data_IF_746971161997
#
_entry.id   IF_746971161997
#
_cell.length_a   1.000
_cell.length_b   1.000
_cell.length_c   1.000
_cell.angle_alpha   90.00
_cell.angle_beta   90.00
_cell.angle_gamma   90.00
#
_symmetry.space_group_name_H-M   'P 1'
#
loop_
_entity.id
_entity.type
_entity.pdbx_description
1 polymer ?
#
# COMPACT_ATOMS: atom_id res chain seq x y z
N UNK A 1 4.44 -11.72 -85.44
CA UNK A 1 5.69 -11.74 -84.96
C UNK A 1 6.52 -12.32 -83.62
N UNK A 2 6.53 -13.51 -83.87
CA UNK A 2 7.26 -13.70 -82.34
C UNK A 2 8.89 -13.03 -82.79
N UNK A 3 10.38 -13.34 -81.98
CA UNK A 3 10.32 -14.30 -81.06
C UNK A 3 11.13 -13.81 -79.50
N UNK A 4 11.30 -14.25 -78.73
CA UNK A 4 11.30 -15.40 -78.13
C UNK A 4 12.12 -15.80 -76.45
N UNK A 5 11.67 -17.23 -76.21
CA UNK A 5 11.57 -17.72 -75.01
C UNK A 5 12.41 -17.45 -73.85
N UNK A 6 12.23 -17.58 -72.68
CA UNK A 6 12.86 -19.10 -72.17
C UNK A 6 12.12 -19.04 -70.63
N UNK A 7 11.41 -19.87 -70.21
CA UNK A 7 11.00 -21.05 -68.75
C UNK A 7 12.08 -21.62 -67.88
N UNK A 8 11.57 -21.65 -66.78
CA UNK A 8 11.63 -22.96 -66.44
C UNK A 8 11.23 -22.77 -65.09
N UNK A 9 9.95 -23.02 -63.90
CA UNK A 9 9.30 -24.00 -63.35
C UNK A 9 9.66 -23.49 -61.75
N UNK A 10 8.28 -23.15 -60.76
CA UNK A 10 7.46 -23.96 -59.67
C UNK A 10 8.46 -24.20 -58.74
N UNK A 11 8.37 -24.05 -57.33
CA UNK A 11 6.91 -24.07 -56.80
C UNK A 11 7.05 -23.38 -54.90
N UNK A 12 6.17 -22.96 -54.57
CA UNK A 12 5.95 -22.16 -53.60
C UNK A 12 5.59 -22.82 -51.91
N UNK A 13 5.68 -22.44 -50.83
CA UNK A 13 5.57 -22.73 -49.85
C UNK A 13 5.11 -21.34 -48.75
N UNK A 14 4.53 -21.58 -47.33
CA UNK A 14 4.36 -20.61 -46.68
C UNK A 14 5.13 -20.57 -45.40
N UNK A 15 5.37 -19.43 -44.63
CA UNK A 15 5.98 -20.10 -43.22
C UNK A 15 5.08 -20.01 -42.05
N UNK A 16 5.54 -21.19 -41.32
CA UNK A 16 5.17 -21.48 -40.20
C UNK A 16 6.07 -21.16 -39.22
N UNK A 17 5.25 -20.65 -37.94
CA UNK A 17 6.05 -20.34 -37.06
C UNK A 17 6.74 -21.18 -36.19
N UNK A 18 7.90 -21.22 -35.27
CA UNK A 18 8.69 -21.56 -34.79
C UNK A 18 9.32 -21.25 -33.48
N UNK A 19 8.47 -21.58 -32.02
CA UNK A 19 8.91 -21.13 -31.08
C UNK A 19 10.26 -21.85 -30.56
N UNK A 20 11.82 -21.33 -29.56
CA UNK A 20 12.61 -21.85 -29.36
C UNK A 20 12.93 -21.94 -28.04
N UNK A 21 12.88 -23.58 -27.57
CA UNK A 21 13.15 -23.87 -25.83
C UNK A 21 14.59 -23.79 -25.45
N UNK A 22 14.55 -23.42 -24.47
CA UNK A 22 16.21 -23.66 -23.79
C UNK A 22 16.51 -25.32 -23.24
N UNK A 23 17.57 -25.37 -23.80
CA UNK A 23 18.17 -26.06 -23.75
C UNK A 23 19.50 -26.39 -21.99
N UNK A 24 19.38 -27.45 -21.20
CA UNK A 24 19.97 -27.60 -20.41
C UNK A 24 21.23 -28.78 -20.83
N UNK A 25 22.14 -27.94 -20.69
CA UNK A 25 23.75 -28.62 -20.44
C UNK A 25 24.72 -28.84 -19.40
N UNK A 26 24.35 -30.35 -19.01
CA UNK A 26 25.60 -30.64 -17.79
C UNK A 26 26.96 -31.22 -18.68
N UNK A 27 27.64 -30.94 -17.87
CA UNK A 27 29.32 -31.63 -18.27
C UNK A 27 29.98 -32.93 -17.52
N UNK A 28 29.99 -33.47 -17.98
CA UNK A 28 30.49 -35.12 -17.82
C UNK A 28 32.36 -34.72 -17.70
N UNK A 29 32.59 -35.55 -16.86
CA UNK A 29 34.11 -35.66 -16.35
C UNK A 29 34.82 -36.84 -17.31
N UNK A 30 36.29 -36.24 -16.84
CA UNK A 30 37.46 -37.47 -17.57
C UNK A 30 38.77 -37.15 -17.38
N UNK A 31 39.69 -37.55 -16.53
CA UNK A 31 40.82 -38.07 -16.84
C UNK A 31 41.32 -38.66 -15.61
N UNK A 32 42.09 -39.96 -15.21
CA UNK A 32 42.85 -40.35 -14.81
C UNK A 32 44.18 -40.82 -15.09
N UNK A 33 45.33 -40.84 -14.49
CA UNK A 33 45.81 -42.04 -14.43
C UNK A 33 47.15 -41.61 -13.22
N UNK A 34 47.04 -43.62 -12.64
CA UNK A 34 48.21 -43.69 -11.98
C UNK A 34 48.89 -43.64 -10.57
N UNK A 35 48.79 -44.98 -9.95
CA UNK A 35 49.79 -44.84 -8.39
C UNK A 35 50.72 -45.90 -9.26
N UNK A 36 51.99 -45.96 -8.23
CA UNK A 36 52.45 -45.67 -7.44
C UNK A 36 54.05 -45.66 -6.65
N UNK A 37 54.47 -45.65 -5.53
CA UNK A 37 55.72 -45.74 -4.65
C UNK A 37 57.51 -45.07 -5.74
N UNK A 38 58.04 -44.51 -4.90
CA UNK A 38 58.48 -44.54 -3.55
C UNK A 38 59.53 -43.36 -2.93
N UNK A 39 59.46 -43.48 -1.42
CA UNK A 39 59.93 -42.25 -0.92
C UNK A 39 61.29 -41.90 -1.21
N UNK A 40 61.97 -40.90 -0.37
CA UNK A 40 61.93 -40.49 0.63
C UNK A 40 62.30 -39.20 1.20
N UNK A 41 61.66 -38.97 2.79
CA UNK A 41 62.07 -38.19 3.79
C UNK A 41 62.90 -36.77 3.94
N UNK A 42 61.57 -36.26 4.74
CA UNK A 42 62.21 -34.60 4.99
C UNK A 42 61.19 -34.66 6.21
N UNK A 43 61.67 -33.99 7.48
CA UNK A 43 60.89 -33.69 8.81
C UNK A 43 60.85 -32.63 8.96
N UNK A 44 59.80 -31.75 9.60
CA UNK A 44 59.72 -30.27 10.21
C UNK A 44 58.66 -31.13 11.36
N UNK A 45 58.68 -30.28 12.43
CA UNK A 45 57.51 -30.62 13.49
C UNK A 45 56.44 -29.42 13.78
N UNK A 46 55.56 -30.09 14.34
CA UNK A 46 54.22 -29.55 15.55
C UNK A 46 54.31 -28.94 16.74
N UNK A 47 54.30 -27.54 17.28
CA UNK A 47 54.39 -27.53 18.91
C UNK A 47 53.28 -28.16 19.43
N UNK A 48 53.35 -28.84 20.87
CA UNK A 48 53.05 -29.02 22.00
C UNK A 48 52.52 -27.98 22.47
N UNK A 49 51.32 -27.76 23.26
CA UNK A 49 50.55 -27.40 24.60
C UNK A 49 51.64 -27.63 25.67
N UNK A 50 51.35 -26.86 26.77
CA UNK A 50 50.67 -27.23 27.86
C UNK A 50 50.35 -25.63 28.97
N UNK A 51 50.07 -25.69 29.95
CA UNK A 51 48.96 -26.22 31.37
C UNK A 51 48.12 -25.02 31.80
N UNK A 52 47.27 -25.74 32.84
CA UNK A 52 46.22 -25.16 33.43
C UNK A 52 46.66 -24.46 34.68
N UNK A 53 45.85 -23.13 35.00
CA UNK A 53 45.78 -22.70 36.17
C UNK A 53 44.35 -22.18 36.80
N UNK A 54 43.68 -22.29 37.28
CA UNK A 54 42.88 -22.05 38.83
C UNK A 54 42.52 -20.81 39.53
N UNK A 55 41.06 -21.13 39.86
CA UNK A 55 40.38 -20.08 40.89
C UNK A 55 40.00 -20.36 42.13
N UNK A 56 39.77 -19.68 43.07
CA UNK A 56 39.06 -18.40 43.10
C UNK A 56 39.95 -17.80 44.96
N UNK A 57 39.50 -16.88 45.19
CA UNK A 57 37.82 -16.83 45.95
C UNK A 57 37.14 -15.47 46.16
N UNK A 58 36.06 -15.76 46.77
CA UNK A 58 34.68 -15.12 46.68
C UNK A 58 34.72 -14.25 48.00
N UNK A 59 33.80 -13.27 48.40
CA UNK A 59 32.79 -12.71 48.98
C UNK A 59 33.42 -11.10 50.08
N UNK A 60 32.91 -10.11 49.74
CA UNK A 60 32.25 -9.60 50.49
C UNK A 60 31.34 -8.28 50.20
N UNK A 61 30.06 -8.02 50.48
CA UNK A 61 29.51 -6.67 50.83
C UNK A 61 28.60 -6.99 52.43
N UNK A 62 27.71 -6.45 52.67
CA UNK A 62 27.26 -4.75 52.80
C UNK A 62 27.96 -4.23 54.12
N UNK A 63 27.21 -3.13 54.37
CA UNK A 63 26.24 -3.11 54.83
C UNK A 63 25.00 -1.64 54.64
N UNK A 64 24.04 -1.34 54.99
CA UNK A 64 22.82 -0.78 54.97
C UNK A 64 22.78 0.50 55.70
N UNK A 65 21.54 1.68 55.45
CA UNK A 65 21.30 2.74 55.71
C UNK A 65 21.75 3.35 56.66
N UNK A 66 22.03 5.20 56.14
CA UNK A 66 21.05 6.00 57.06
C UNK A 66 20.79 7.17 56.31
N UNK A 67 20.01 7.74 56.08
CA UNK A 67 19.60 9.36 55.65
C UNK A 67 18.29 9.91 56.41
N UNK A 68 17.90 10.92 57.02
CA UNK A 68 18.26 12.33 56.67
C UNK A 68 18.23 13.34 58.24
N UNK A 69 18.96 14.52 58.14
CA UNK A 69 17.61 15.38 57.82
C UNK A 69 17.87 16.52 57.11
N UNK A 70 16.77 17.09 56.54
CA UNK A 70 16.20 17.98 55.78
C UNK A 70 15.50 19.26 56.94
N UNK A 71 15.31 20.62 57.03
CA UNK A 71 15.38 20.97 55.31
C UNK A 71 15.71 22.62 55.33
N UNK A 72 15.65 23.55 54.03
CA UNK A 72 15.52 24.62 53.73
C UNK A 72 14.69 24.95 53.00
N UNK A 73 13.50 25.67 53.18
CA UNK A 73 11.72 26.21 52.58
C UNK A 73 12.29 26.75 51.04
N UNK A 74 11.44 26.04 49.90
CA UNK A 74 11.48 27.25 48.62
C UNK A 74 9.81 27.49 48.72
N UNK A 75 8.86 28.83 49.29
CA UNK A 75 8.03 28.78 48.81
C UNK A 75 6.72 28.42 47.49
N UNK A 76 5.60 27.53 48.59
CA UNK A 76 4.70 27.11 47.75
C UNK A 76 3.80 28.12 46.94
N UNK A 77 3.33 28.09 45.65
CA UNK A 77 2.37 29.23 44.97
C UNK A 77 1.27 28.51 45.41
N UNK A 78 0.00 29.21 45.25
CA UNK A 78 -1.56 28.69 46.10
C UNK A 78 -2.05 27.49 44.58
N UNK A 79 -2.41 26.46 45.37
CA UNK A 79 -2.78 25.55 43.60
C UNK A 79 -4.24 25.94 43.14
N UNK A 80 -4.11 25.67 41.66
CA UNK A 80 -5.16 26.09 40.75
C UNK A 80 -6.25 25.24 41.19
N UNK A 81 -7.51 26.17 41.53
CA UNK A 81 -8.83 25.09 41.69
C UNK A 81 -9.21 24.14 40.59
N UNK A 82 -10.02 22.97 41.13
CA UNK A 82 -9.82 21.80 39.64
C UNK A 82 -10.93 22.14 38.63
N UNK A 83 -10.37 22.19 37.49
CA UNK A 83 -10.84 22.33 36.38
C UNK A 83 -11.97 21.54 36.19
N UNK A 84 -13.38 21.75 35.38
CA UNK A 84 -14.13 20.57 35.16
C UNK A 84 -13.56 19.57 34.54
N UNK A 85 -13.91 18.52 34.52
CA UNK A 85 -13.52 17.20 33.55
C UNK A 85 -14.14 17.39 32.29
N UNK A 86 -13.41 17.12 31.21
CA UNK A 86 -13.61 16.96 29.89
C UNK A 86 -14.44 16.11 29.91
N UNK A 87 -16.05 16.67 29.72
CA UNK A 87 -17.31 15.48 29.29
C UNK A 87 -16.89 15.20 27.94
N UNK A 88 -17.64 13.76 27.52
CA UNK A 88 -17.12 12.93 26.34
C UNK A 88 -16.18 12.75 25.67
N UNK A 89 -15.61 11.77 25.93
CA UNK A 89 -14.98 11.05 25.27
C UNK A 89 -15.77 10.46 23.66
N UNK A 90 -15.33 11.30 22.35
CA UNK A 90 -16.02 11.08 21.47
C UNK A 90 -16.35 9.15 21.12
N UNK A 91 -17.30 8.92 20.62
CA UNK A 91 -17.59 7.71 20.45
C UNK A 91 -16.84 6.97 19.06
N UNK A 92 -15.79 6.34 19.97
CA UNK A 92 -14.74 5.66 18.44
C UNK A 92 -15.72 5.42 17.61
N UNK A 93 -15.48 6.09 16.45
CA UNK A 93 -15.85 5.38 15.38
C UNK A 93 -15.05 4.28 14.87
N UNK A 94 -15.66 2.87 14.49
CA UNK A 94 -14.98 2.01 13.87
C UNK A 94 -13.78 2.18 12.89
N UNK A 95 -12.77 2.16 12.92
CA UNK A 95 -11.76 2.21 12.02
C UNK A 95 -11.94 2.11 10.56
N UNK A 96 -11.62 2.92 9.84
CA UNK A 96 -12.37 3.14 8.22
C UNK A 96 -11.81 2.16 7.76
N UNK A 97 -12.48 1.02 6.94
CA UNK A 97 -11.88 -0.05 6.17
C UNK A 97 -10.13 0.76 5.34
N UNK A 98 -9.48 -0.14 5.38
CA UNK A 98 -8.21 0.52 4.67
C UNK A 98 -8.14 0.60 2.90
N UNK A 99 -7.96 1.84 3.10
CA UNK A 99 -7.59 2.38 1.36
C UNK A 99 -7.61 1.24 -0.05
N UNK A 100 -7.90 0.46 -0.89
CA UNK A 100 -7.59 -0.15 -1.62
C UNK A 100 -7.35 -0.02 -2.71
N UNK A 101 -6.16 -0.84 -3.40
CA UNK A 101 -6.54 -0.59 -5.22
C UNK A 101 -5.52 -1.90 -5.30
N UNK A 102 -5.21 -1.62 -6.89
CA UNK A 102 -4.36 -2.61 -7.63
C UNK A 102 -3.69 -2.57 -8.13
N UNK A 103 -2.17 -3.30 -8.49
CA UNK A 103 -0.97 -2.74 -9.70
C UNK A 103 -1.78 -3.99 -11.27
N UNK A 104 -2.01 -2.99 -11.94
CA UNK A 104 -3.11 -3.45 -12.95
C UNK A 104 -2.10 -3.45 -14.13
N UNK A 105 -0.73 -2.53 -14.30
CA UNK A 105 -0.12 -2.27 -15.03
C UNK A 105 0.78 -1.08 -14.71
N UNK A 106 1.70 -0.56 -15.76
CA UNK A 106 2.20 0.65 -14.83
C UNK A 106 1.87 1.99 -15.68
N UNK A 107 1.17 1.49 -17.16
CA UNK A 107 0.78 2.84 -18.19
C UNK A 107 -0.50 3.65 -18.15
N UNK A 108 -1.10 3.86 -19.28
CA UNK A 108 -2.17 4.44 -18.97
C UNK A 108 -3.11 3.25 -19.44
N UNK A 109 -2.84 1.84 -19.30
CA UNK A 109 -3.69 0.23 -19.38
C UNK A 109 -4.11 0.40 -17.81
N UNK A 110 -3.03 0.93 -16.98
CA UNK A 110 -3.56 0.67 -15.33
C UNK A 110 -4.32 1.59 -14.90
N UNK A 111 -4.51 2.84 -15.42
CA UNK A 111 -5.34 3.65 -15.00
C UNK A 111 -6.82 3.09 -15.68
N UNK A 112 -7.01 2.80 -17.01
CA UNK A 112 -8.17 2.32 -17.45
C UNK A 112 -8.76 0.75 -16.66
N UNK A 113 -7.72 -0.06 -16.74
CA UNK A 113 -8.13 -1.45 -15.87
C UNK A 113 -8.13 -1.09 -14.18
N UNK A 114 -8.43 -0.06 -14.06
CA UNK A 114 -8.95 0.51 -12.53
C UNK A 114 -10.96 0.64 -12.41
N UNK A 115 -10.87 0.86 -13.82
CA UNK A 115 -12.04 1.36 -13.59
C UNK A 115 -12.55 -0.13 -14.15
N UNK A 116 -12.33 -0.69 -14.93
CA UNK A 116 -12.62 -2.86 -15.18
C UNK A 116 -12.67 -3.38 -13.61
N UNK A 117 -11.63 -3.42 -13.24
CA UNK A 117 -11.68 -3.93 -11.64
C UNK A 117 -12.61 -3.31 -10.67
N UNK A 118 -12.94 -1.79 -10.80
CA UNK A 118 -14.01 -1.30 -10.22
C UNK A 118 -15.43 -1.82 -10.49
N UNK A 119 -15.65 -2.06 -11.96
CA UNK A 119 -17.10 -2.60 -12.14
C UNK A 119 -16.85 -4.16 -11.86
N UNK A 120 -16.13 -5.12 -11.79
CA UNK A 120 -15.83 -6.74 -11.09
C UNK A 120 -16.30 -6.84 -9.46
N UNK A 121 -15.56 -5.81 -9.15
CA UNK A 121 -16.12 -5.48 -7.62
C UNK A 121 -17.52 -4.56 -8.01
N UNK A 122 -18.85 -5.13 -9.03
CA UNK A 122 -20.12 -3.94 -8.37
C UNK A 122 -19.86 -2.74 -7.89
N UNK A 123 -18.80 -2.30 -8.28
CA UNK A 123 -18.65 -0.68 -8.62
C UNK A 123 -18.15 -0.41 -7.26
N UNK A 124 -17.69 -0.75 -6.94
CA UNK A 124 -16.28 -0.50 -5.36
C UNK A 124 -15.60 0.50 -6.11
N UNK A 125 -15.54 1.16 -5.59
CA UNK A 125 -14.36 2.19 -5.55
C UNK A 125 -12.85 2.16 -5.44
N UNK A 126 -12.17 2.00 -6.07
CA UNK A 126 -10.72 2.14 -5.66
C UNK A 126 -10.04 3.16 -4.85
N UNK A 127 -9.62 3.38 -3.96
CA UNK A 127 -9.40 4.96 -3.79
C UNK A 127 -7.39 4.75 -3.65
N UNK A 128 -6.75 3.94 -4.00
CA UNK A 128 -5.58 3.82 -4.30
C UNK A 128 -5.38 3.19 -5.75
N UNK A 129 -4.79 4.43 -6.35
CA UNK A 129 -3.62 3.99 -7.32
C UNK A 129 -2.68 3.75 -7.29
N UNK A 130 -1.79 2.58 -8.65
CA UNK A 130 -0.44 1.95 -8.06
C UNK A 130 -0.07 1.57 -9.34
N UNK A 131 0.88 1.87 -9.37
CA UNK A 131 1.99 1.85 -10.33
C UNK A 131 3.84 2.35 -9.96
N UNK A 132 4.66 1.74 -11.14
CA UNK A 132 6.20 2.17 -10.92
C UNK A 132 6.48 2.44 -11.89
N UNK A 133 7.72 3.51 -11.74
CA UNK A 133 8.34 3.84 -12.20
C UNK A 133 9.20 3.09 -12.77
N UNK A 134 9.79 2.79 -14.19
CA UNK A 134 10.69 2.17 -15.17
C UNK A 134 12.15 2.22 -14.65
N UNK A 135 12.97 1.25 -14.17
CA UNK A 135 14.28 1.46 -13.76
C UNK A 135 15.59 1.05 -14.39
N UNK A 136 15.24 0.62 -15.52
CA UNK A 136 16.25 0.46 -16.77
C UNK A 136 17.02 1.96 -16.95
N UNK A 137 16.73 3.33 -16.74
CA UNK A 137 17.59 4.09 -17.22
C UNK A 137 16.60 5.37 -16.25
N UNK A 138 17.93 6.53 -15.50
CA UNK A 138 17.63 7.26 -14.86
C UNK A 138 15.98 8.31 -15.41
N UNK A 139 16.72 8.68 -16.34
CA UNK A 139 15.42 9.50 -17.56
C UNK A 139 13.82 9.15 -16.91
N UNK A 140 13.86 7.68 -16.84
CA UNK A 140 12.43 6.80 -16.52
C UNK A 140 12.03 6.82 -14.99
N UNK A 141 13.24 7.26 -14.38
CA UNK A 141 12.98 7.31 -12.52
C UNK A 141 12.68 8.94 -12.59
N UNK A 142 13.11 9.79 -13.08
CA UNK A 142 12.47 11.30 -13.62
C UNK A 142 11.30 11.38 -13.35
N UNK A 143 10.71 10.37 -14.17
CA UNK A 143 9.36 10.70 -14.25
C UNK A 143 9.33 10.82 -16.04
N UNK A 144 9.82 10.17 -16.94
CA UNK A 144 9.94 10.50 -18.09
C UNK A 144 8.04 11.24 -18.68
N UNK A 145 7.71 12.39 -19.28
CA UNK A 145 6.35 13.19 -19.53
C UNK A 145 5.76 11.99 -20.25
N UNK A 146 4.41 11.90 -20.56
CA UNK A 146 3.26 11.40 -20.94
C UNK A 146 3.36 10.01 -19.79
N UNK A 147 3.52 9.77 -19.33
CA UNK A 147 3.46 8.16 -18.08
C UNK A 147 3.10 8.89 -16.88
N UNK A 148 3.20 9.91 -16.30
CA UNK A 148 2.76 9.64 -14.59
C UNK A 148 1.23 11.09 -14.91
N UNK A 149 1.18 12.04 -16.07
CA UNK A 149 -0.07 12.52 -16.19
C UNK A 149 -1.17 11.72 -15.92
N UNK A 150 -1.35 10.66 -16.63
CA UNK A 150 -2.31 9.87 -16.32
C UNK A 150 -2.93 9.28 -15.31
N UNK A 151 -1.58 9.21 -14.30
CA UNK A 151 -2.16 8.92 -12.98
C UNK A 151 -2.29 9.88 -12.20
N UNK A 152 -2.02 11.34 -12.17
CA UNK A 152 -1.55 12.42 -11.74
C UNK A 152 -3.33 12.98 -12.03
N UNK A 153 -3.87 12.75 -13.18
CA UNK A 153 -6.06 13.00 -13.32
C UNK A 153 -6.16 11.94 -12.70
N UNK A 154 -5.92 10.59 -12.97
CA UNK A 154 -6.77 10.23 -12.28
C UNK A 154 -6.73 10.09 -10.26
N UNK A 155 -5.46 10.19 -9.93
CA UNK A 155 -5.62 10.86 -8.33
C UNK A 155 -6.79 12.34 -8.45
N UNK A 156 -6.34 13.29 -9.03
CA UNK A 156 -7.11 14.47 -8.75
C UNK A 156 -8.79 14.35 -9.44
N UNK A 157 -8.84 13.77 -9.96
CA UNK A 157 -10.29 12.96 -10.04
C UNK A 157 -11.61 12.94 -8.93
N UNK A 158 -10.28 12.31 -7.59
CA UNK A 158 -11.80 12.44 -6.26
C UNK A 158 -10.86 13.00 -5.02
N UNK A 159 -11.05 13.56 -4.45
CA UNK A 159 -10.33 13.80 -3.50
C UNK A 159 -9.68 12.60 -2.21
N UNK A 160 -10.27 11.68 -2.11
CA UNK A 160 -9.90 10.75 -1.24
C UNK A 160 -9.24 9.47 -1.89
N UNK A 161 -8.72 10.02 -2.81
CA UNK A 161 -7.85 9.25 -4.07
C UNK A 161 -6.22 9.14 -3.72
N UNK A 162 -5.88 8.13 -3.44
CA UNK A 162 -3.93 8.11 -3.30
C UNK A 162 -3.40 7.68 -4.33
N UNK A 163 -2.17 8.30 -4.70
CA UNK A 163 -1.27 7.68 -5.92
C UNK A 163 0.40 7.42 -4.97
N UNK A 164 0.06 5.79 -5.10
CA UNK A 164 1.01 5.34 -4.59
C UNK A 164 1.98 5.16 -6.00
N UNK A 165 3.47 5.29 -5.72
CA UNK A 165 4.22 5.45 -6.48
C UNK A 165 5.75 4.68 -6.15
N UNK A 166 5.85 3.24 -6.29
CA UNK A 166 7.30 2.63 -6.45
C UNK A 166 8.10 3.30 -7.08
N UNK A 167 9.52 3.71 -6.71
CA UNK A 167 10.40 4.59 -7.25
C UNK A 167 11.71 3.62 -6.88
N UNK A 168 12.55 3.20 -7.89
CA UNK A 168 13.76 2.41 -8.17
C UNK A 168 15.05 3.81 -7.39
N UNK A 169 15.80 3.19 -6.36
CA UNK A 169 16.81 4.22 -6.02
C UNK A 169 17.94 4.15 -6.71
N UNK A 170 18.06 3.16 -7.60
CA UNK A 170 19.08 3.23 -8.68
C UNK A 170 18.51 2.50 -10.01
N UNK A 171 19.17 3.29 -11.33
CA UNK A 171 18.71 2.69 -12.62
C UNK A 171 19.77 1.66 -12.85
N UNK A 172 19.66 0.66 -14.36
CA UNK A 172 19.73 -0.52 -14.34
C UNK A 172 19.06 -1.71 -13.52
N UNK A 173 18.17 -1.21 -12.53
CA UNK A 173 17.70 -1.76 -11.58
C UNK A 173 17.47 -3.55 -11.65
N UNK A 174 16.85 -3.50 -12.81
CA UNK A 174 16.94 -5.31 -12.71
C UNK A 174 17.81 -6.29 -13.82
N UNK A 175 19.01 -5.50 -13.74
CA UNK A 175 20.04 -6.23 -14.82
C UNK A 175 21.20 -6.78 -14.28
N UNK A 176 20.88 -7.17 -12.61
CA UNK A 176 21.42 -8.42 -11.81
C UNK A 176 23.01 -7.96 -11.98
N UNK A 177 23.01 -6.76 -11.29
CA UNK A 177 24.83 -6.72 -11.32
C UNK A 177 25.06 -7.07 -9.77
N UNK A 178 26.33 -7.37 -9.83
CA UNK A 178 27.09 -7.77 -8.73
C UNK A 178 27.13 -7.05 -7.42
N UNK A 179 27.40 -7.81 -6.07
CA UNK A 179 27.56 -6.54 -5.19
C UNK A 179 28.35 -5.77 -4.91
N UNK A 180 29.57 -5.76 -5.40
CA UNK A 180 30.54 -5.00 -5.44
C UNK A 180 30.31 -3.73 -6.62
N UNK A 181 29.77 -3.85 -7.34
CA UNK A 181 29.08 -2.62 -8.52
C UNK A 181 28.49 -2.23 -7.56
N UNK A 182 27.13 -2.92 -7.24
CA UNK A 182 25.83 -2.59 -5.87
C UNK A 182 26.58 -1.45 -5.05
N UNK A 183 27.36 -2.18 -4.17
CA UNK A 183 28.03 -1.46 -3.12
C UNK A 183 28.69 0.15 -3.64
N UNK A 184 29.37 0.19 -4.64
CA UNK A 184 29.90 1.07 -5.21
C UNK A 184 29.28 2.27 -5.34
N UNK A 185 27.90 1.83 -6.08
CA UNK A 185 26.52 2.57 -6.42
C UNK A 185 26.09 3.48 -5.10
N UNK A 186 25.85 2.81 -4.33
CA UNK A 186 24.90 2.43 -2.99
C UNK A 186 25.99 4.00 -2.19
N UNK A 187 26.88 3.58 -2.35
CA UNK A 187 28.28 4.66 -1.73
C UNK A 187 27.91 6.26 -2.29
N UNK A 188 28.28 6.01 -3.89
CA UNK A 188 27.85 7.17 -4.78
C UNK A 188 26.79 7.79 -4.63
N UNK A 189 25.51 7.27 -4.33
CA UNK A 189 24.09 7.57 -3.33
C UNK A 189 24.27 8.33 -2.67
N UNK A 190 25.00 7.73 -1.61
CA UNK A 190 24.96 8.36 0.02
C UNK A 190 26.19 9.92 -0.23
N UNK A 191 27.09 9.86 -1.00
CA UNK A 191 27.83 11.14 -1.06
C UNK A 191 26.81 11.97 -2.58
N UNK A 192 25.76 12.00 -2.65
CA UNK A 192 24.60 12.41 -2.79
C UNK A 192 25.11 12.73 -4.64
N UNK A 193 25.33 11.77 -5.73
CA UNK A 193 25.74 11.84 -6.77
C UNK A 193 24.40 12.04 -7.70
N UNK A 194 23.47 11.23 -6.89
CA UNK A 194 22.12 10.65 -7.43
C UNK A 194 20.95 11.94 -7.06
N UNK A 195 21.11 12.43 -6.48
CA UNK A 195 20.42 13.72 -5.30
C UNK A 195 19.55 14.31 -6.67
N UNK A 196 19.87 14.85 -7.69
CA UNK A 196 19.18 15.37 -8.75
C UNK A 196 18.58 15.16 -9.40
N UNK A 197 17.96 13.65 -9.68
CA UNK A 197 17.29 12.61 -10.58
C UNK A 197 15.88 13.05 -9.64
N UNK A 198 16.33 12.73 -8.40
CA UNK A 198 14.84 12.90 -6.87
C UNK A 198 14.41 14.28 -7.24
N UNK A 199 15.04 14.67 -6.99
CA UNK A 199 14.58 16.31 -6.88
C UNK A 199 13.65 16.64 -7.79
N UNK A 200 14.28 16.19 -9.58
CA UNK A 200 13.68 16.28 -10.78
C UNK A 200 12.21 15.23 -11.05
N UNK A 201 12.46 14.17 -9.72
CA UNK A 201 10.72 14.02 -10.18
C UNK A 201 9.80 14.30 -9.08
N UNK A 202 10.81 15.04 -7.96
CA UNK A 202 9.57 16.24 -7.27
C UNK A 202 8.84 16.92 -7.49
N UNK A 203 9.72 17.57 -8.54
CA UNK A 203 9.37 19.12 -8.94
C UNK A 203 8.15 18.27 -10.24
N UNK A 204 8.43 17.42 -11.17
CA UNK A 204 7.51 17.13 -11.75
C UNK A 204 6.09 16.69 -11.17
N UNK A 205 6.29 15.84 -9.77
CA UNK A 205 5.04 15.22 -9.14
C UNK A 205 4.28 16.49 -9.43
N UNK A 206 4.84 17.53 -8.19
CA UNK A 206 4.36 18.94 -7.75
C UNK A 206 3.64 19.97 -8.93
N UNK A 207 4.22 19.73 -10.08
CA UNK A 207 4.19 20.50 -11.47
C UNK A 207 2.95 19.82 -12.01
N UNK A 208 2.59 18.42 -12.13
CA UNK A 208 1.08 17.86 -12.04
C UNK A 208 0.39 17.85 -11.21
N UNK A 209 0.40 18.30 -9.92
CA UNK A 209 -0.78 18.91 -9.44
C UNK A 209 -0.93 17.62 -8.36
N UNK A 210 -0.14 16.83 -7.82
CA UNK A 210 0.00 15.37 -7.07
C UNK A 210 1.00 15.39 -6.05
N UNK A 211 1.12 16.52 -5.21
CA UNK A 211 2.52 16.92 -4.29
C UNK A 211 2.41 15.95 -3.56
N UNK A 212 1.00 15.30 -3.31
CA UNK A 212 0.86 14.07 -1.92
C UNK A 212 1.05 12.60 -2.15
N UNK A 213 1.90 12.15 -3.33
CA UNK A 213 2.25 11.19 -3.93
C UNK A 213 2.81 10.61 -2.47
N UNK A 214 2.25 9.28 -2.33
CA UNK A 214 3.23 8.17 -1.55
C UNK A 214 4.12 7.72 -2.57
N UNK A 215 5.36 7.44 -1.60
CA UNK A 215 6.34 7.22 -2.82
C UNK A 215 7.03 5.93 -1.91
N UNK A 216 6.73 4.46 -2.85
CA UNK A 216 7.43 3.80 -2.31
C UNK A 216 9.19 3.25 -2.71
N UNK A 217 9.96 4.21 -2.46
CA UNK A 217 11.31 4.47 -2.80
C UNK A 217 11.90 2.61 -2.34
N UNK A 218 12.98 2.05 -3.36
CA UNK A 218 13.72 1.21 -3.20
C UNK A 218 12.65 -0.28 -2.63
N UNK A 219 11.60 -0.45 -2.82
CA UNK A 219 11.09 -1.93 -2.29
C UNK A 219 12.10 -2.86 -2.46
N UNK A 220 11.40 -3.74 -1.48
CA UNK A 220 12.22 -5.08 -1.58
C UNK A 220 13.75 -5.14 -1.12
N UNK A 221 13.89 -3.94 -0.44
CA UNK A 221 15.57 -4.04 -0.72
C UNK A 221 15.96 -5.11 0.69
N UNK A 222 15.46 -5.96 1.42
CA UNK A 222 15.94 -7.42 1.86
C UNK A 222 16.05 -7.94 0.85
N UNK A 223 15.79 -8.57 -0.39
CA UNK A 223 15.91 -9.58 -1.39
C UNK A 223 17.41 -9.00 -1.75
N UNK A 224 17.18 -10.02 -3.19
CA UNK A 224 18.80 -9.84 -3.80
C UNK A 224 18.49 -9.53 -5.79
N UNK A 225 17.20 -9.12 -5.65
CA UNK A 225 16.48 -9.01 -7.26
C UNK A 225 17.10 -7.66 -7.47
N UNK A 226 16.93 -6.87 -6.77
CA UNK A 226 17.03 -5.30 -7.74
C UNK A 226 18.13 -4.69 -7.33
N UNK A 227 18.82 -3.59 -7.76
CA UNK A 227 20.17 -3.12 -8.16
C UNK A 227 20.11 -2.08 -6.92
N UNK A 228 18.84 -1.52 -6.34
CA UNK A 228 18.90 -0.65 -4.90
C UNK A 228 18.42 -1.95 -3.80
N UNK A 229 18.87 -3.07 -3.69
CA UNK A 229 19.21 -3.92 -2.61
C UNK A 229 19.86 -3.15 -1.31
N UNK A 230 19.80 -3.60 0.06
CA UNK A 230 20.53 -2.88 0.82
C UNK A 230 21.72 -3.77 1.83
N UNK A 231 21.49 -5.19 1.20
CA UNK A 231 22.48 -6.22 2.01
C UNK A 231 24.11 -5.76 1.38
N UNK A 232 24.35 -5.48 0.17
CA UNK A 232 25.82 -4.93 0.09
C UNK A 232 26.19 -4.25 1.22
N UNK A 233 25.53 -3.00 1.17
CA UNK A 233 26.30 -1.91 2.00
C UNK A 233 24.71 -0.96 2.79
N UNK A 234 24.56 -1.78 3.92
CA UNK A 234 22.97 -1.19 4.54
C UNK A 234 23.66 0.31 5.55
N UNK A 235 24.63 0.51 5.18
CA UNK A 235 25.16 2.06 6.15
C UNK A 235 25.00 3.22 4.80
N UNK A 236 25.68 2.62 3.39
CA UNK A 236 25.04 3.35 2.36
C UNK A 236 23.99 3.61 1.93
N UNK A 237 23.13 2.39 2.12
CA UNK A 237 22.12 2.27 1.78
C UNK A 237 20.77 3.47 2.62
N UNK A 238 21.41 3.22 3.76
CA UNK A 238 20.52 4.47 4.59
C UNK A 238 20.73 5.97 4.45
N UNK A 239 21.84 5.84 4.18
CA UNK A 239 22.32 6.99 3.96
C UNK A 239 21.90 7.94 2.46
N UNK A 240 21.75 6.94 1.54
CA UNK A 240 21.30 7.03 0.08
C UNK A 240 20.10 7.50 0.22
N UNK A 241 19.12 6.77 1.04
CA UNK A 241 17.89 6.91 1.44
C UNK A 241 17.84 8.25 1.97
N UNK A 242 18.14 8.24 2.96
CA UNK A 242 18.31 10.21 3.16
C UNK A 242 18.33 11.03 2.35
N UNK A 243 19.64 10.99 1.55
CA UNK A 243 19.50 12.07 0.75
C UNK A 243 18.50 11.94 -0.33
N UNK A 244 17.99 10.68 -1.21
CA UNK A 244 16.74 11.11 -1.80
C UNK A 244 15.52 11.73 -1.21
N UNK A 245 15.30 11.14 0.13
CA UNK A 245 13.93 12.12 1.29
C UNK A 245 14.26 13.45 1.22
N UNK A 246 15.52 13.69 1.42
CA UNK A 246 16.19 15.42 1.65
C UNK A 246 16.05 16.08 0.27
N UNK A 247 16.40 15.59 -1.02
CA UNK A 247 16.42 16.15 -1.88
C UNK A 247 14.71 16.07 -2.24
N UNK A 248 13.91 15.52 -1.95
CA UNK A 248 12.64 15.54 -2.53
C UNK A 248 11.43 16.21 -1.66
N UNK A 249 12.28 16.62 -0.54
CA UNK A 249 11.58 17.54 0.55
C UNK A 249 11.79 18.57 0.34
N UNK A 250 13.17 19.33 -0.17
CA UNK A 250 13.54 20.42 -0.57
C UNK A 250 12.57 21.14 -1.69
N UNK A 251 12.05 20.45 -2.51
CA UNK A 251 10.66 20.86 -3.39
C UNK A 251 9.74 21.85 -3.05
N UNK A 252 9.63 23.14 -3.20
CA UNK A 252 8.35 23.92 -2.50
C UNK A 252 6.87 23.13 -2.92
N UNK A 253 6.16 23.14 -2.39
CA UNK A 253 4.70 22.67 -2.74
C UNK A 253 4.62 21.04 -2.36
N UNK A 254 5.49 20.18 -1.73
CA UNK A 254 5.69 18.49 -1.78
C UNK A 254 4.84 18.59 -0.65
N UNK A 255 4.15 17.11 -0.28
CA UNK A 255 3.68 17.14 0.70
C UNK A 255 4.02 14.98 0.89
N UNK A 256 5.07 15.15 0.24
CA UNK A 256 5.10 13.67 -0.04
C UNK A 256 4.87 12.86 0.88
N UNK A 257 4.75 11.46 1.31
CA UNK A 257 5.05 10.19 2.22
C UNK A 257 6.06 9.25 1.79
N UNK A 258 6.88 8.82 2.73
CA UNK A 258 7.25 7.91 2.21
C UNK A 258 7.10 6.40 2.88
N UNK A 259 7.08 5.84 1.90
CA UNK A 259 7.14 4.03 2.02
C UNK A 259 7.94 3.19 2.28
N UNK A 260 8.59 2.48 3.82
CA UNK A 260 9.29 1.78 3.86
C UNK A 260 9.36 0.50 3.40
N UNK A 261 9.19 0.10 2.32
CA UNK A 261 8.33 -1.50 2.22
C UNK A 261 9.26 -2.49 1.85
N UNK A 262 9.96 -3.09 2.77
CA UNK A 262 10.54 -4.93 2.61
C UNK A 262 9.60 -6.07 1.99
N UNK A 263 9.82 -7.00 1.29
CA UNK A 263 10.42 -8.06 1.45
C UNK A 263 9.51 -9.07 3.31
N UNK A 264 8.20 -9.63 2.96
CA UNK A 264 7.90 -10.27 4.31
C UNK A 264 9.31 -11.72 4.81
N UNK A 265 9.73 -11.54 5.65
CA UNK A 265 10.52 -12.12 6.49
C UNK A 265 11.83 -11.84 6.29
N UNK A 266 12.81 -12.90 6.46
CA UNK A 266 14.44 -12.64 6.28
C UNK A 266 14.77 -11.55 4.91
N UNK A 267 14.23 -12.75 4.18
CA UNK A 267 14.90 -12.62 2.50
C UNK A 267 15.85 -12.77 2.77
N UNK A 268 17.40 -12.23 1.93
CA UNK A 268 18.89 -12.31 2.01
C UNK A 268 19.12 -11.25 3.79
N UNK A 269 18.67 -10.51 4.24
CA UNK A 269 19.01 -9.54 5.21
C UNK A 269 18.00 -9.20 6.04
N UNK A 270 18.11 -9.27 7.35
CA UNK A 270 16.72 -8.34 8.22
C UNK A 270 16.71 -7.01 7.54
N UNK A 271 15.46 -6.89 7.32
CA UNK A 271 14.78 -5.60 7.18
C UNK A 271 14.87 -4.42 7.88
N UNK A 272 15.13 -4.64 9.10
CA UNK A 272 15.34 -3.50 10.22
C UNK A 272 16.71 -3.09 10.19
N UNK A 273 17.71 -3.96 9.85
CA UNK A 273 19.09 -3.50 9.63
C UNK A 273 19.13 -2.06 8.01
N UNK A 274 18.16 -2.18 7.50
CA UNK A 274 18.16 -1.28 6.40
C UNK A 274 16.91 0.02 6.65
N UNK A 275 16.92 -0.15 8.22
CA UNK A 275 15.36 1.05 8.77
C UNK A 275 16.38 2.50 8.33
N UNK A 276 16.29 3.04 7.89
CA UNK A 276 16.84 4.49 7.53
C UNK A 276 16.22 5.70 8.56
N UNK A 277 15.91 5.14 9.43
CA UNK A 277 15.23 6.30 10.58
C UNK A 277 13.97 6.80 10.74
N UNK A 278 13.58 7.76 11.55
CA UNK A 278 11.81 8.01 11.69
C UNK A 278 11.36 8.99 11.22
N UNK A 279 13.24 9.86 11.02
CA UNK A 279 12.59 11.39 10.32
C UNK A 279 12.21 11.46 8.65
N UNK A 280 12.98 9.92 8.36
CA UNK A 280 12.53 9.93 6.71
C UNK A 280 11.55 8.90 6.25
N UNK A 281 11.14 8.42 7.23
CA UNK A 281 10.10 7.33 6.78
C UNK A 281 8.91 7.86 7.37
N UNK A 282 7.34 7.84 6.62
CA UNK A 282 6.49 8.19 7.08
C UNK A 282 5.29 7.02 7.12
N UNK A 283 5.42 5.84 6.37
CA UNK A 283 4.72 4.91 6.80
C UNK A 283 5.58 3.44 6.64
N UNK A 284 5.62 2.23 7.45
CA UNK A 284 5.64 1.21 7.57
C UNK A 284 5.43 0.10 6.57
N UNK A 285 5.64 0.07 5.10
CA UNK A 285 5.10 -1.40 4.33
C UNK A 285 5.80 -2.46 4.22
N UNK A 286 5.26 -3.47 3.77
CA UNK A 286 5.68 -4.50 3.32
C UNK A 286 4.41 -5.27 2.41
N UNK A 287 5.82 -6.34 1.22
CA UNK A 287 5.16 -6.99 0.42
C UNK A 287 5.58 -8.02 0.32
N UNK A 288 4.26 -8.44 0.54
CA UNK A 288 3.53 -10.09 1.35
C UNK A 288 2.60 -10.98 0.30
N UNK A 289 3.37 -12.08 -0.38
CA UNK A 289 3.21 -12.95 -1.33
C UNK A 289 3.01 -13.69 -0.74
N UNK A 290 2.31 -15.47 -0.85
CA UNK A 290 1.93 -16.71 -0.06
C UNK A 290 3.14 -17.41 -0.61
N UNK A 291 4.76 -17.46 -0.08
CA UNK A 291 5.77 -18.21 0.20
C UNK A 291 6.05 -18.53 1.30
N UNK A 292 7.06 -19.15 1.16
CA UNK A 292 7.51 -20.39 0.27
C UNK A 292 5.93 -21.33 0.30
N UNK A 293 6.17 -22.43 -0.94
CA UNK A 293 5.63 -23.84 -0.94
C UNK A 293 4.87 -24.00 0.76
N UNK A 294 4.02 -24.40 0.75
CA UNK A 294 3.40 -24.94 1.85
C UNK A 294 3.30 -24.23 2.97
N UNK A 295 3.73 -23.06 3.04
CA UNK A 295 3.76 -22.37 4.58
C UNK A 295 2.32 -22.08 4.68
N UNK A 296 2.17 -22.05 5.82
CA UNK A 296 0.67 -21.67 6.33
C UNK A 296 0.59 -20.52 6.77
N UNK A 297 -0.73 -19.39 6.85
CA UNK A 297 -0.81 -17.89 6.98
C UNK A 297 -0.23 -17.87 8.55
N UNK A 298 -0.57 -18.66 9.54
CA UNK A 298 0.17 -18.39 11.00
C UNK A 298 1.87 -18.40 10.84
N UNK A 299 2.30 -19.22 10.11
CA UNK A 299 3.72 -19.15 9.96
C UNK A 299 3.95 -18.04 9.46
N UNK A 300 3.74 -17.30 8.13
CA UNK A 300 3.97 -16.16 7.58
C UNK A 300 3.91 -15.28 8.81
N UNK A 301 2.53 -14.95 9.63
CA UNK A 301 2.72 -14.14 10.75
C UNK A 301 3.46 -13.88 11.80
N UNK A 302 4.02 -15.22 12.55
CA UNK A 302 5.13 -15.39 13.49
C UNK A 302 6.42 -15.59 13.09
N UNK A 303 6.95 -15.91 11.76
CA UNK A 303 7.92 -16.03 11.57
C UNK A 303 9.13 -14.48 11.91
N UNK A 304 10.68 -14.81 11.96
CA UNK A 304 11.29 -13.77 12.15
C UNK A 304 11.12 -12.86 10.97
N UNK A 305 10.97 -11.36 11.19
CA UNK A 305 10.38 -10.33 10.12
C UNK A 305 9.46 -10.56 9.45
N UNK A 306 8.47 -11.33 9.52
CA UNK A 306 7.10 -11.62 9.11
C UNK A 306 6.36 -10.57 9.40
N UNK A 307 4.66 -11.32 9.38
CA UNK A 307 4.12 -9.86 9.32
C UNK A 307 3.77 -8.82 10.98
N UNK A 308 3.82 -10.23 11.58
CA UNK A 308 3.49 -9.78 13.71
C UNK A 308 4.74 -8.66 13.51
N UNK A 309 6.08 -9.41 13.31
CA UNK A 309 6.89 -8.14 13.33
C UNK A 309 7.13 -6.60 12.73
N UNK A 310 6.31 -6.67 11.48
CA UNK A 310 6.25 -5.81 10.94
C UNK A 310 5.35 -4.62 11.09
N UNK A 311 4.00 -4.88 11.70
CA UNK A 311 3.15 -4.28 12.55
C UNK A 311 3.41 -4.11 13.98
N UNK A 312 4.13 -4.73 14.46
CA UNK A 312 4.84 -4.07 16.05
C UNK A 312 5.94 -3.44 16.18
N UNK A 313 6.82 -3.42 14.45
CA UNK A 313 8.35 -2.65 14.46
C UNK A 313 6.88 -1.13 14.43
N UNK A 314 6.11 -1.33 13.14
CA UNK A 314 5.35 0.23 13.09
C UNK A 314 4.93 0.80 14.32
N UNK A 315 4.09 -0.06 14.91
CA UNK A 315 3.77 1.07 16.39
C UNK A 315 4.96 0.60 17.35
N UNK A 316 5.81 0.47 17.81
CA UNK A 316 6.75 0.99 17.97
C UNK A 316 7.55 2.15 17.99
N UNK A 317 7.42 2.42 16.02
CA UNK A 317 8.25 3.91 15.62
C UNK A 317 7.02 5.00 15.50
N UNK A 318 5.99 4.09 15.74
CA UNK A 318 4.68 5.48 15.87
C UNK A 318 4.26 5.33 14.09
N UNK A 319 4.59 4.53 13.59
CA UNK A 319 4.52 4.88 11.78
C UNK A 319 2.94 4.25 11.91
N UNK A 320 1.54 4.77 10.44
CA UNK A 320 0.61 3.71 9.98
C UNK A 320 1.69 2.10 9.39
N UNK A 321 0.90 1.34 9.12
CA UNK A 321 1.21 0.16 7.83
C UNK A 321 0.28 0.22 6.46
N UNK A 322 1.09 -0.28 5.77
CA UNK A 322 0.62 -0.48 4.46
C UNK A 322 1.02 -1.77 3.81
N UNK A 323 0.47 -2.27 2.91
CA UNK A 323 0.87 -3.30 1.93
C UNK A 323 0.76 -3.14 0.70
N UNK A 324 2.06 -2.35 -0.08
CA UNK A 324 2.06 -2.31 -1.30
C UNK A 324 1.96 -2.96 -2.52
N UNK A 325 2.56 -4.38 -2.06
CA UNK A 325 2.66 -5.18 -3.19
C UNK A 325 1.79 -6.45 -1.85
N UNK A 326 0.83 -7.24 -2.49
CA UNK A 326 0.12 -8.36 -2.10
C UNK A 326 -0.39 -9.34 -2.83
N UNK A 327 -0.34 -10.72 -2.96
CA UNK A 327 -0.42 -11.07 -3.55
C UNK A 327 -0.75 -12.58 -3.01
N UNK A 328 -0.93 -13.78 -4.37
CA UNK A 328 -0.64 -15.15 -4.56
C UNK A 328 0.45 -15.08 -5.66
N UNK A 329 1.20 -16.65 -5.28
CA UNK A 329 2.59 -16.99 -5.78
C UNK A 329 2.55 -18.48 -5.66
N UNK A 330 3.79 -18.90 -4.72
CA UNK A 330 4.20 -19.94 -5.01
C UNK A 330 2.90 -21.42 -4.42
N UNK A 331 2.08 -20.79 -3.63
CA UNK A 331 0.65 -21.83 -3.48
C UNK A 331 -0.42 -22.07 -4.35
N UNK A 332 -0.37 -21.37 -5.24
CA UNK A 332 -1.28 -21.19 -6.37
C UNK A 332 -2.58 -20.39 -5.63
N UNK A 333 -3.76 -21.10 -6.37
CA UNK A 333 -5.20 -20.83 -6.23
C UNK A 333 -5.71 -20.92 -4.21
N UNK A 334 -5.14 -19.94 -3.28
CA UNK A 334 -5.21 -20.18 -2.14
C UNK A 334 -6.28 -18.99 -1.83
N UNK A 335 -7.31 -20.03 -1.28
CA UNK A 335 -8.66 -18.80 -1.07
C UNK A 335 -8.21 -18.69 0.55
N UNK A 336 -7.85 -19.13 1.07
CA UNK A 336 -7.51 -19.57 2.54
C UNK A 336 -6.30 -18.45 2.78
N UNK A 337 -5.29 -17.76 1.77
CA UNK A 337 -4.31 -16.94 2.56
C UNK A 337 -5.12 -15.35 1.94
N UNK A 338 -5.98 -15.70 0.40
CA UNK A 338 -6.88 -14.46 0.22
C UNK A 338 -7.36 -13.75 1.22
N UNK A 339 -8.10 -14.58 2.03
CA UNK A 339 -9.32 -14.05 3.41
C UNK A 339 -8.55 -14.13 4.79
N UNK A 340 -7.41 -14.64 4.88
CA UNK A 340 -6.76 -13.89 5.63
C UNK A 340 -5.50 -12.74 5.75
N UNK A 341 -5.50 -12.38 4.53
CA UNK A 341 -4.28 -11.18 4.02
C UNK A 341 -5.65 -9.71 4.52
N UNK A 342 -7.02 -10.26 3.61
CA UNK A 342 -7.65 -8.95 3.97
C UNK A 342 -8.14 -9.19 5.50
N UNK A 343 -8.57 -9.94 6.14
CA UNK A 343 -8.74 -9.68 7.50
C UNK A 343 -7.51 -9.26 8.50
N UNK A 344 -6.01 -9.35 8.10
CA UNK A 344 -5.29 -9.17 9.00
C UNK A 344 -4.95 -7.38 8.32
N UNK A 345 -5.22 -6.89 7.08
CA UNK A 345 -5.17 -5.90 6.73
C UNK A 345 -6.14 -4.69 7.80
N UNK A 346 -7.23 -5.75 7.95
CA UNK A 346 -8.02 -4.70 8.34
C UNK A 346 -7.81 -4.80 10.02
N UNK A 347 -7.91 -5.52 10.24
CA UNK A 347 -7.33 -5.82 12.31
C UNK A 347 -6.45 -4.83 12.76
N UNK A 348 -5.17 -4.64 11.91
CA UNK A 348 -4.18 -3.52 12.47
C UNK A 348 -4.29 -2.44 11.07
N UNK A 349 -6.08 -2.30 10.67
CA UNK A 349 -5.81 -0.74 10.39
C UNK A 349 -5.04 -0.09 9.03
N UNK A 350 -4.22 -0.79 8.17
CA UNK A 350 -3.60 -0.61 7.18
C UNK A 350 -3.75 0.76 6.55
N UNK A 351 -3.08 1.37 6.35
CA UNK A 351 -3.32 2.83 5.79
C UNK A 351 -3.61 2.56 4.34
N UNK A 352 -3.42 1.74 3.63
CA UNK A 352 -3.95 1.20 2.18
C UNK A 352 -2.58 0.25 2.29
N UNK A 353 -3.78 -0.60 0.81
CA UNK A 353 -2.85 -2.00 0.00
C UNK A 353 -3.43 -2.29 -1.04
N UNK A 354 -2.41 -2.76 -1.76
CA UNK A 354 -2.76 -2.58 -3.24
C UNK A 354 -2.61 -4.40 -3.65
N UNK A 355 -3.49 -4.87 -4.12
CA UNK A 355 -2.82 -6.64 -4.98
C UNK A 355 -2.02 -6.23 -6.35
N UNK A 356 -1.50 -7.12 -5.70
CA UNK A 356 -0.34 -7.33 -7.24
C UNK A 356 -1.00 -8.31 -8.48
N UNK A 357 -2.27 -7.13 -9.36
CA UNK A 357 -3.06 -8.33 -10.27
C UNK A 357 -2.38 -8.52 -12.01
N UNK A 358 -1.77 -9.78 -11.74
CA UNK A 358 -1.17 -10.68 -12.96
C UNK A 358 -0.79 -12.02 -12.55
N UNK A 359 -0.86 -13.02 -13.57
CA UNK A 359 -0.69 -14.47 -13.13
C UNK A 359 0.96 -13.92 -12.59
N UNK A 360 0.96 -15.14 -11.58
CA UNK A 360 0.25 -16.17 -10.46
C UNK A 360 -0.79 -15.25 -9.52
N UNK A 361 0.11 -13.89 -9.34
CA UNK A 361 -0.26 -13.30 -8.17
C UNK A 361 -1.58 -12.92 -8.09
N UNK A 362 -2.07 -12.71 -9.23
CA UNK A 362 -3.71 -11.93 -9.16
C UNK A 362 -4.76 -12.71 -9.45
N UNK A 363 -6.39 -12.04 -8.97
CA UNK A 363 -7.23 -12.36 -9.09
C UNK A 363 -8.69 -12.10 -10.05
N UNK A 364 -8.34 -11.08 -10.70
CA UNK A 364 -9.09 -10.37 -11.71
C UNK A 364 -8.79 -11.25 -13.26
N UNK A 365 -7.27 -10.34 -13.43
CA UNK A 365 -6.16 -10.57 -15.00
C UNK A 365 -6.26 -12.01 -14.79
N UNK A 366 -5.95 -12.70 -13.60
CA UNK A 366 -5.56 -14.33 -13.10
C UNK A 366 -6.62 -15.00 -12.89
N UNK A 367 -7.02 -16.01 -14.30
CA UNK A 367 -8.37 -16.99 -14.06
C UNK A 367 -7.35 -18.35 -13.70
N UNK A 368 -6.35 -18.03 -13.32
CA UNK A 368 -5.79 -19.23 -12.47
C UNK A 368 -6.24 -19.16 -11.42
N UNK A 369 -6.70 -18.40 -10.50
CA UNK A 369 -7.15 -18.61 -9.37
C UNK A 369 -8.81 -17.86 -8.85
N UNK A 370 -9.29 -18.73 -9.24
CA UNK A 370 -10.92 -18.91 -9.12
C UNK A 370 -11.79 -19.03 -8.05
N UNK A 371 -10.84 -19.77 -7.03
CA UNK A 371 -11.47 -19.39 -5.36
C UNK A 371 -11.05 -17.83 -4.39
N UNK A 372 -9.85 -17.73 -5.05
CA UNK A 372 -9.27 -17.02 -4.27
C UNK A 372 -9.67 -15.35 -4.68
N UNK A 373 -9.96 -15.48 -6.24
CA UNK A 373 -11.28 -14.51 -7.03
C UNK A 373 -12.44 -14.12 -6.13
N UNK A 374 -13.00 -15.42 -5.83
CA UNK A 374 -14.72 -15.75 -5.07
C UNK A 374 -14.05 -15.04 -3.51
N UNK A 375 -13.25 -15.17 -2.98
CA UNK A 375 -12.96 -14.78 -1.77
C UNK A 375 -12.62 -12.81 -1.89
N UNK A 376 -11.87 -12.71 -2.72
CA UNK A 376 -12.05 -11.05 -3.20
C UNK A 376 -12.59 -10.65 -3.44
N UNK A 377 -13.59 -11.24 -4.45
CA UNK A 377 -15.03 -10.49 -4.75
C UNK A 377 -16.10 -9.83 -3.71
N UNK A 378 -16.08 -11.43 -2.66
CA UNK A 378 -16.66 -11.55 -1.86
C UNK A 378 -17.13 -10.15 -0.17
N UNK A 379 -15.34 -10.15 -0.21
CA UNK A 379 -14.84 -9.39 0.80
C UNK A 379 -15.07 -7.88 0.47
N UNK A 380 -14.99 -7.28 -0.84
CA UNK A 380 -14.32 -5.56 -1.50
C UNK A 380 -15.86 -5.55 -2.27
N UNK A 381 -16.79 -6.31 -2.81
CA UNK A 381 -17.50 -6.55 -3.43
C UNK A 381 -18.77 -5.13 -2.46
N UNK A 382 -19.03 -3.90 -3.15
CA UNK A 382 -20.52 -3.86 -2.28
C UNK A 382 -20.10 -2.72 -0.88
N UNK A 383 -18.65 -2.64 -1.07
CA UNK A 383 -18.41 -1.83 -0.40
C UNK A 383 -18.08 -0.05 -0.89
N UNK A 384 -19.84 0.07 -0.36
CA UNK A 384 -19.85 1.54 -0.95
C UNK A 384 -19.86 2.67 -0.01
N UNK A 385 -19.28 3.47 -0.23
CA UNK A 385 -18.43 4.21 0.98
C UNK A 385 -19.45 5.04 1.65
N UNK A 386 -18.92 4.31 3.32
CA UNK A 386 -19.39 4.87 4.37
C UNK A 386 -19.73 6.67 4.21
N UNK A 387 -20.74 6.81 4.05
CA UNK A 387 -20.28 8.16 3.32
C UNK A 387 -19.76 9.22 4.72
N UNK A 388 -18.38 9.92 4.70
CA UNK A 388 -18.37 10.65 5.56
C UNK A 388 -19.44 11.79 5.60
N UNK A 389 -19.96 11.72 6.82
CA UNK A 389 -21.13 12.52 6.74
C UNK A 389 -20.76 13.90 6.42
N UNK A 390 -20.99 14.41 5.10
CA UNK A 390 -20.78 15.62 5.06
C UNK A 390 -20.82 17.20 5.66
N UNK A 391 -20.76 18.25 5.56
CA UNK A 391 -20.76 19.12 7.05
C UNK A 391 -22.40 19.09 6.95
N UNK A 392 -22.99 18.22 7.94
CA UNK A 392 -24.41 18.80 7.97
C UNK A 392 -24.47 20.32 8.33
N UNK A 393 -25.21 20.72 6.97
CA UNK A 393 -26.52 22.17 6.74
C UNK A 393 -27.01 21.86 8.12
N UNK A 394 -26.39 23.26 9.38
CA UNK A 394 -27.05 23.22 10.86
C UNK A 394 -28.91 23.50 10.18
N UNK A 395 -29.89 22.28 10.56
CA UNK A 395 -31.18 22.24 10.58
C UNK A 395 -31.75 23.95 10.35
N UNK A 396 -32.51 24.76 9.30
CA UNK A 396 -32.36 25.54 9.34
C UNK A 396 -33.42 26.26 10.85
N UNK A 397 -32.93 26.76 11.74
CA UNK A 397 -33.42 27.11 12.97
C UNK A 397 -34.73 28.02 13.14
N UNK A 398 -36.05 27.02 13.41
CA UNK A 398 -37.02 27.34 12.82
C UNK A 398 -37.48 29.06 13.47
N UNK A 399 -38.06 29.94 12.68
CA UNK A 399 -38.01 31.27 12.56
C UNK A 399 -39.45 31.50 13.67
N UNK A 400 -39.10 32.51 14.91
CA UNK A 400 -39.84 32.27 15.74
C UNK A 400 -41.21 33.00 14.74
N UNK A 401 -42.46 31.98 14.84
CA UNK A 401 -43.87 32.46 14.53
C UNK A 401 -43.79 33.94 15.27
N UNK A 402 -44.60 35.31 14.75
CA UNK A 402 -44.66 36.46 15.00
C UNK A 402 -46.28 36.27 15.75
N UNK A 403 -46.50 36.23 17.16
CA UNK A 403 -47.69 36.60 18.01
C UNK A 403 -48.74 37.65 16.93
N UNK A 404 -49.74 36.89 16.76
CA UNK A 404 -50.44 37.51 16.20
C UNK A 404 -52.02 37.87 17.42
N UNK A 405 -52.64 39.07 17.63
CA UNK A 405 -53.07 39.38 18.51
C UNK A 405 -54.57 39.22 18.77
N UNK A 406 -54.88 38.90 20.25
CA UNK A 406 -56.41 38.12 20.71
C UNK A 406 -57.44 39.04 19.82
N UNK A 407 -58.12 38.07 19.83
CA UNK A 407 -59.50 38.52 19.14
C UNK A 407 -60.56 37.31 19.36
N UNK A 408 -61.72 38.43 19.96
CA UNK A 408 -62.72 38.03 20.91
C UNK A 408 -63.59 36.57 20.43
N UNK A 409 -64.09 36.11 21.34
CA UNK A 409 -65.34 35.00 21.44
C UNK A 409 -66.26 34.89 20.31
N UNK A 410 -66.05 33.82 20.03
CA UNK A 410 -67.46 33.34 19.00
C UNK A 410 -68.65 32.62 19.94
N UNK A 411 -70.01 33.54 19.50
CA UNK A 411 -71.11 32.96 20.12
C UNK A 411 -71.62 31.71 19.61
N UNK A 412 -72.68 31.01 20.55
CA UNK A 412 -72.78 29.33 20.29
C UNK A 412 -73.99 29.07 19.59
N UNK A 413 -74.18 29.16 18.22
CA UNK A 413 -75.05 28.45 17.19
C UNK A 413 -74.91 28.21 16.36
N UNK A 414 -74.65 26.52 15.82
CA UNK A 414 -75.14 25.68 14.79
C UNK A 414 -74.44 24.70 15.32
N UNK A 415 -75.05 23.14 15.32
CA UNK A 415 -74.66 21.89 15.22
C UNK A 415 -74.09 21.47 13.83
N UNK A 416 -73.35 20.32 13.61
CA UNK A 416 -73.04 19.92 11.86
C UNK A 416 -73.94 18.68 11.82
N UNK A 417 -73.92 18.55 10.75
CA UNK A 417 -74.04 17.47 10.06
C UNK A 417 -73.28 16.36 9.08
N UNK A 418 -73.17 14.83 9.88
CA UNK A 418 -72.86 14.09 9.10
C UNK A 418 -71.64 13.30 8.79
N UNK A 419 -71.14 12.37 9.26
CA UNK A 419 -69.93 12.11 9.20
C UNK A 419 -69.14 11.15 8.24
N UNK A 420 -68.59 10.29 7.54
CA UNK A 420 -68.04 8.97 7.78
C UNK A 420 -66.98 9.23 7.81
N UNK A 421 -66.06 7.89 8.46
CA UNK A 421 -64.48 7.94 8.67
C UNK A 421 -64.05 6.83 7.63
N UNK A 422 -62.77 7.02 7.41
CA UNK A 422 -61.87 6.60 6.90
C UNK A 422 -60.79 5.98 7.44
N UNK A 423 -61.24 4.75 8.14
CA UNK A 423 -60.04 3.96 7.94
C UNK A 423 -58.67 3.81 6.96
N UNK A 424 -57.79 4.08 7.59
CA UNK A 424 -57.14 3.08 7.90
C UNK A 424 -55.97 2.43 6.88
N UNK A 425 -55.06 2.41 6.53
CA UNK A 425 -53.92 1.91 5.51
C UNK A 425 -53.11 2.19 4.70
N UNK A 426 -51.84 2.52 4.56
CA UNK A 426 -50.32 2.07 3.75
C UNK A 426 -50.18 3.17 3.01
N UNK A 427 -49.21 3.87 2.71
CA UNK A 427 -48.72 4.51 2.36
C UNK A 427 -47.59 3.62 1.12
N UNK A 428 -47.76 2.75 0.24
CA UNK A 428 -46.80 2.03 -0.90
C UNK A 428 -47.84 2.33 -2.26
N UNK A 429 -49.03 2.27 -2.65
CA UNK A 429 -49.23 2.19 -3.57
C UNK A 429 -49.93 3.99 -4.23
N UNK A 430 -49.06 5.13 -4.43
CA UNK A 430 -49.57 6.21 -4.90
C UNK A 430 -48.30 6.76 -5.86
N UNK A 431 -47.71 6.25 -5.98
CA UNK A 431 -46.37 6.51 -7.39
C UNK A 431 -46.40 6.47 -8.97
N UNK A 432 -47.11 5.53 -9.34
CA UNK A 432 -47.20 4.79 -10.51
C UNK A 432 -48.02 5.52 -11.80
N UNK A 433 -49.24 6.11 -11.03
CA UNK A 433 -50.56 6.42 -12.39
C UNK A 433 -50.64 7.98 -12.08
N UNK A 434 -50.10 8.47 -12.93
CA UNK A 434 -50.25 9.98 -13.43
C UNK A 434 -52.07 9.99 -13.30
N UNK A 435 -52.38 11.24 -12.88
CA UNK A 435 -53.86 11.85 -13.12
C UNK A 435 -54.70 11.18 -12.12
N UNK A 436 -55.62 11.95 -11.33
CA UNK A 436 -56.85 12.10 -10.88
C UNK A 436 -57.43 13.34 -10.63
N UNK A 437 -58.14 13.80 -11.77
CA UNK A 437 -58.21 14.75 -12.03
C UNK A 437 -60.04 15.03 -11.02
N UNK A 438 -60.16 16.47 -10.20
CA UNK A 438 -61.68 16.93 -9.59
C UNK A 438 -62.12 17.39 -10.63
N UNK A 439 -63.35 17.12 -10.71
CA UNK A 439 -64.22 17.88 -11.37
C UNK A 439 -64.77 18.80 -10.63
N UNK A 440 -65.14 20.18 -10.33
CA UNK A 440 -65.57 20.87 -10.13
C UNK A 440 -66.47 21.30 -10.76
N UNK A 441 -67.87 21.68 -10.42
CA UNK A 441 -68.87 22.25 -11.25
C UNK A 441 -68.68 23.90 -11.11
N UNK A 442 -68.79 24.46 -12.12
CA UNK A 442 -68.81 25.74 -12.08
C UNK A 442 -69.42 26.37 -13.49
N UNK A 443 -70.61 26.50 -13.39
CA UNK A 443 -71.47 27.72 -14.50
C UNK A 443 -70.85 29.24 -14.81
N UNK A 444 -70.34 29.27 -15.72
CA UNK A 444 -71.01 31.07 -16.25
C UNK A 444 -71.30 31.12 -17.32
N UNK A 445 -72.30 31.88 -17.45
CA UNK A 445 -73.36 32.12 -18.57
C UNK A 445 -72.70 33.40 -19.77
N UNK A 446 -73.26 33.10 -20.96
CA UNK A 446 -73.59 34.09 -22.24
C UNK A 446 -72.36 34.74 -22.65
N UNK A 447 -72.09 35.16 -24.19
CA UNK A 447 -73.41 35.78 -24.88
C UNK A 447 -73.20 35.59 -26.70
N UNK A 448 -74.04 35.31 -27.66
CA UNK A 448 -73.94 35.32 -28.65
C UNK A 448 -73.21 34.76 -29.87
#
# INVERSE_FOLDING_TARGET
>A
MSPEQSRVLRAGRRPAWLAAAVAVSAVLAATAPGQAADDPAAVSPAPAAPPSSAAPPSSAAPPSSAAPPAPAAPSVPPAPEPSPAPSSAPSAQPPAAPAFGAYLDYGPLGVARTAELSDWLGGTRLRVGHTYLPGDRWSNIEGAPGFLDVWADWRNGQADRMLVLNVPMLERNEEGLDDDEVRELLRRGAAGDFDHHFRRLAERLVALGVPDTVLVLGWEMNGTTYTHRCGPDPEAWKAYWNRIVTAMRAVPGQRFRFDFAPSRGRDAVPWTDCYPGDDTVDIVGMDAYDQPHGMPFEEQVSEPYGLQAHVDFARAHGKPVSYPEWGLFRNGDNAAYMRRMLAWMEEHGALYNTLTDYCPHGVWQCDENPRAAEVYRSVLSGRADAETPGPQRPAPTPTPVPTAPSSAEPDPRREPPGGCPALGLDHWIVQWLGGKRCPGPDRWARTR
#
